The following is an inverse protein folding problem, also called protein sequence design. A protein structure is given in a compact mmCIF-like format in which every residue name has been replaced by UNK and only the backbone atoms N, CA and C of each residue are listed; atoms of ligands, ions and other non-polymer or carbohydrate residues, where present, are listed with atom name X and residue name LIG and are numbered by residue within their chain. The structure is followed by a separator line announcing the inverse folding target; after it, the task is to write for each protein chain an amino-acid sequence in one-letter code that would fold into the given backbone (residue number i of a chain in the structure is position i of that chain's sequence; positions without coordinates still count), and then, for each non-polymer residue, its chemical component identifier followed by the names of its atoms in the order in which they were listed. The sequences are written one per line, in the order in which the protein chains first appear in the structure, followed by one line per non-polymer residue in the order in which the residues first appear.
data_IF_816353484143
#
_entry.id   IF_816353484143
#
_cell.length_a   1.000
_cell.length_b   1.000
_cell.length_c   1.000
_cell.angle_alpha   90.00
_cell.angle_beta   90.00
_cell.angle_gamma   90.00
#
_symmetry.space_group_name_H-M   'P 1'
#
loop_
_entity.id
_entity.type
_entity.pdbx_description
1 polymer ?
#
# COMPACT_ATOMS: atom_id res chain seq x y z
N UNK A 1 -9.31 8.62 -28.54
CA UNK A 1 -9.67 7.45 -27.72
C UNK A 1 -9.88 8.81 -26.38
N UNK A 2 -10.95 8.23 -26.13
CA UNK A 2 -11.68 8.60 -24.46
C UNK A 2 -11.69 7.84 -23.49
N UNK A 3 -11.07 8.00 -22.28
CA UNK A 3 -11.35 6.83 -20.86
C UNK A 3 -12.24 7.56 -20.22
N UNK A 4 -13.51 6.65 -20.17
CA UNK A 4 -14.53 7.43 -18.77
C UNK A 4 -14.69 6.32 -17.95
N UNK A 5 -14.89 6.99 -16.52
CA UNK A 5 -15.26 6.06 -15.66
C UNK A 5 -15.94 5.23 -15.56
N UNK A 6 -16.40 4.15 -15.21
CA UNK A 6 -17.62 3.14 -14.64
C UNK A 6 -17.74 3.47 -13.28
N UNK A 7 -19.42 4.42 -13.45
CA UNK A 7 -19.69 4.87 -12.46
C UNK A 7 -20.45 4.27 -11.37
N UNK A 8 -19.85 3.76 -9.71
CA UNK A 8 -19.92 3.07 -8.72
C UNK A 8 -20.14 4.36 -7.59
N UNK A 9 -20.70 4.58 -7.06
CA UNK A 9 -21.37 5.77 -5.70
C UNK A 9 -20.21 4.86 -4.49
N UNK A 10 -20.60 3.88 -4.31
CA UNK A 10 -20.01 2.93 -2.79
C UNK A 10 -18.76 3.29 -3.56
N UNK A 11 -18.26 3.49 -4.36
CA UNK A 11 -16.66 3.27 -4.51
C UNK A 11 -15.99 4.62 -5.06
N UNK A 12 -16.37 4.74 -6.49
CA UNK A 12 -15.65 6.03 -7.34
C UNK A 12 -16.85 7.49 -7.40
N UNK A 13 -17.91 6.80 -7.33
CA UNK A 13 -18.38 7.51 -7.69
C UNK A 13 -18.51 7.87 -9.01
N UNK A 14 -18.80 9.21 -9.58
CA UNK A 14 -18.30 9.16 -10.47
C UNK A 14 -16.85 9.63 -11.35
N UNK A 15 -15.88 9.23 -10.78
CA UNK A 15 -14.86 9.68 -10.74
C UNK A 15 -13.59 8.77 -10.95
N UNK A 16 -12.51 9.14 -11.81
CA UNK A 16 -11.57 8.35 -12.42
C UNK A 16 -10.03 9.20 -12.09
N UNK A 17 -9.43 8.88 -11.88
CA UNK A 17 -8.15 8.90 -11.56
C UNK A 17 -7.50 9.61 -12.60
N UNK A 18 -6.59 10.32 -12.81
CA UNK A 18 -5.87 10.97 -14.31
C UNK A 18 -4.48 9.71 -14.46
N UNK A 19 -4.49 9.17 -13.81
CA UNK A 19 -3.45 8.03 -13.96
C UNK A 19 -3.98 6.86 -14.91
N UNK A 20 -5.21 6.66 -14.69
CA UNK A 20 -6.44 5.68 -15.03
C UNK A 20 -6.64 6.42 -16.49
N UNK A 21 -6.82 7.43 -16.41
CA UNK A 21 -7.71 8.61 -17.89
C UNK A 21 -6.75 8.29 -18.91
N UNK A 22 -5.19 8.57 -18.33
CA UNK A 22 -4.29 8.62 -19.84
C UNK A 22 -3.11 7.32 -19.63
N UNK A 23 -3.15 6.63 -18.75
CA UNK A 23 -2.45 4.98 -19.33
C UNK A 23 -2.77 4.89 -20.05
N UNK A 24 -3.76 4.61 -21.28
CA UNK A 24 -4.30 4.00 -22.04
C UNK A 24 -3.06 4.59 -23.46
N UNK A 25 -2.30 5.27 -23.03
CA UNK A 25 -1.32 5.54 -24.14
C UNK A 25 -0.23 4.26 -24.39
N UNK A 26 -0.29 3.55 -23.01
CA UNK A 26 0.82 2.54 -23.18
C UNK A 26 0.45 1.21 -23.93
N UNK A 27 -0.86 1.15 -24.78
CA UNK A 27 -1.29 0.10 -25.41
C UNK A 27 -0.91 0.79 -26.39
N UNK A 28 -0.80 1.36 -27.05
CA UNK A 28 -0.81 1.92 -28.66
C UNK A 28 0.92 2.18 -28.60
N UNK A 29 2.12 2.21 -27.86
CA UNK A 29 3.29 2.38 -27.79
C UNK A 29 4.16 1.53 -28.68
N UNK A 30 4.87 2.05 -29.58
CA UNK A 30 5.51 1.17 -30.93
C UNK A 30 6.78 0.67 -30.06
N UNK A 31 7.04 1.06 -28.32
CA UNK A 31 7.68 -0.26 -27.54
C UNK A 31 7.46 -1.21 -26.96
N UNK A 32 6.01 -1.44 -26.98
CA UNK A 32 5.03 -2.74 -26.91
C UNK A 32 5.18 -3.91 -27.69
N UNK A 33 5.57 -4.73 -26.96
CA UNK A 33 5.73 -6.49 -27.59
C UNK A 33 4.71 -6.75 -27.10
N UNK A 34 4.44 -7.37 -28.40
CA UNK A 34 3.35 -7.94 -29.38
C UNK A 34 3.29 -9.47 -29.57
N UNK A 35 4.89 -9.64 -29.99
CA UNK A 35 5.04 -10.82 -29.68
C UNK A 35 6.48 -11.66 -28.69
N UNK A 36 6.37 -12.78 -28.11
CA UNK A 36 7.48 -13.09 -27.75
C UNK A 36 8.62 -13.11 -28.19
N UNK A 37 9.46 -12.87 -27.26
CA UNK A 37 11.00 -12.74 -27.88
C UNK A 37 12.18 -13.66 -26.74
N UNK A 38 13.37 -14.36 -27.73
CA UNK A 38 13.92 -15.04 -26.61
C UNK A 38 15.56 -14.54 -27.48
N UNK A 39 16.31 -14.41 -26.43
CA UNK A 39 17.68 -13.43 -26.56
C UNK A 39 18.51 -14.57 -26.98
N UNK A 40 19.49 -15.01 -28.03
CA UNK A 40 19.61 -15.97 -28.38
C UNK A 40 20.90 -15.18 -29.34
N UNK A 41 22.52 -15.68 -28.94
CA UNK A 41 23.70 -14.79 -29.00
C UNK A 41 23.71 -13.54 -28.72
N UNK A 42 23.13 -13.25 -27.69
CA UNK A 42 23.16 -11.86 -27.32
C UNK A 42 22.00 -10.52 -28.49
N UNK A 43 20.98 -11.24 -29.23
CA UNK A 43 20.30 -10.35 -30.03
C UNK A 43 18.47 -11.16 -29.41
N UNK A 44 17.75 -9.92 -29.33
CA UNK A 44 16.48 -10.31 -29.01
C UNK A 44 16.43 -10.84 -30.19
N UNK A 45 15.26 -11.71 -30.97
CA UNK A 45 14.39 -12.79 -31.92
C UNK A 45 12.85 -12.51 -31.45
N UNK A 46 12.03 -12.08 -32.15
CA UNK A 46 10.93 -12.97 -32.32
C UNK A 46 10.67 -14.69 -32.18
N UNK A 47 9.84 -15.06 -31.88
CA UNK A 47 9.34 -16.62 -31.73
C UNK A 47 7.82 -17.09 -31.23
N UNK A 48 7.06 -17.85 -31.63
CA UNK A 48 6.27 -17.90 -31.08
C UNK A 48 5.83 -18.18 -29.70
N UNK A 49 4.53 -19.00 -29.31
CA UNK A 49 4.68 -18.90 -27.89
C UNK A 49 4.96 -20.62 -27.28
N UNK A 50 4.55 -21.84 -27.96
CA UNK A 50 5.24 -22.59 -27.78
C UNK A 50 6.78 -22.68 -27.80
N UNK A 51 7.51 -22.60 -28.45
CA UNK A 51 8.85 -22.10 -28.26
C UNK A 51 9.26 -21.34 -27.81
N UNK A 52 8.99 -20.34 -26.90
CA UNK A 52 9.16 -19.32 -25.48
C UNK A 52 8.86 -20.17 -24.27
N UNK A 53 7.50 -21.01 -24.54
CA UNK A 53 7.38 -21.84 -23.11
C UNK A 53 8.33 -22.60 -23.33
N UNK A 54 8.95 -23.55 -23.71
CA UNK A 54 9.39 -24.42 -23.88
C UNK A 54 10.61 -24.39 -23.62
N UNK A 55 11.37 -23.04 -24.42
CA UNK A 55 12.49 -22.53 -24.01
C UNK A 55 12.58 -21.93 -22.17
N UNK A 56 11.67 -21.31 -21.78
CA UNK A 56 11.54 -20.78 -20.46
C UNK A 56 11.41 -22.15 -19.14
N UNK A 57 10.79 -23.33 -20.11
CA UNK A 57 10.38 -24.40 -19.20
C UNK A 57 11.81 -25.27 -18.73
N UNK A 58 12.40 -25.74 -20.03
CA UNK A 58 14.23 -26.08 -20.06
C UNK A 58 15.14 -25.28 -19.16
N UNK A 59 15.13 -23.84 -19.28
CA UNK A 59 15.84 -22.79 -18.54
C UNK A 59 15.52 -22.76 -17.32
N UNK A 60 14.34 -22.87 -16.55
CA UNK A 60 14.44 -22.89 -15.50
C UNK A 60 14.46 -24.23 -14.56
N UNK A 61 14.09 -25.56 -15.56
CA UNK A 61 14.82 -26.82 -15.23
C UNK A 61 16.16 -27.25 -15.15
N UNK A 62 16.79 -26.45 -15.93
CA UNK A 62 18.29 -26.82 -15.85
C UNK A 62 18.92 -25.74 -14.81
N UNK A 63 18.37 -24.50 -14.51
CA UNK A 63 18.57 -23.74 -13.26
C UNK A 63 18.33 -24.67 -11.56
N UNK A 64 17.35 -25.29 -11.72
CA UNK A 64 16.62 -26.01 -10.67
C UNK A 64 17.48 -27.78 -10.25
N UNK A 65 17.82 -28.26 -11.32
CA UNK A 65 19.08 -28.57 -11.64
C UNK A 65 20.58 -28.81 -11.13
N UNK A 66 21.23 -27.56 -11.94
CA UNK A 66 22.59 -26.78 -11.29
C UNK A 66 22.67 -26.05 -10.27
N UNK A 67 21.78 -25.43 -9.83
CA UNK A 67 21.55 -24.60 -8.81
C UNK A 67 21.02 -24.29 -7.48
N UNK A 68 19.90 -25.76 -7.65
CA UNK A 68 18.92 -25.92 -6.82
C UNK A 68 17.73 -25.54 -7.17
N UNK A 69 16.49 -25.28 -6.23
CA UNK A 69 15.05 -25.01 -6.96
C UNK A 69 15.25 -23.42 -6.20
N UNK A 70 15.37 -23.13 -5.25
CA UNK A 70 14.94 -21.96 -4.53
C UNK A 70 16.62 -20.67 -5.28
N UNK A 71 17.24 -21.77 -5.90
CA UNK A 71 17.94 -20.18 -7.23
C UNK A 71 16.94 -19.50 -7.99
N UNK A 72 15.38 -19.74 -8.33
CA UNK A 72 14.64 -19.24 -8.71
C UNK A 72 13.26 -18.46 -7.82
N UNK A 73 13.33 -17.44 -7.93
CA UNK A 73 12.14 -16.83 -7.68
C UNK A 73 11.44 -15.92 -8.21
N UNK A 74 10.04 -15.47 -7.67
CA UNK A 74 8.75 -15.20 -8.58
C UNK A 74 8.74 -13.73 -7.45
N UNK A 75 8.17 -12.32 -8.63
CA UNK A 75 7.74 -11.24 -8.37
C UNK A 75 6.37 -10.90 -8.96
N UNK A 76 4.90 -11.19 -7.76
CA UNK A 76 3.88 -10.56 -8.67
C UNK A 76 3.41 -9.43 -8.75
N UNK A 77 2.64 -8.88 -9.50
CA UNK A 77 2.35 -7.48 -9.46
C UNK A 77 0.92 -7.53 -8.57
N UNK A 78 1.01 -6.48 -8.14
CA UNK A 78 -0.71 -6.50 -7.23
C UNK A 78 -1.51 -5.88 -8.46
N UNK A 79 -1.50 -5.77 -9.77
CA UNK A 79 -2.48 -5.53 -10.52
C UNK A 79 -3.01 -6.75 -11.17
N UNK A 80 -2.37 -8.06 -10.50
CA UNK A 80 -2.55 -9.51 -11.30
C UNK A 80 -3.72 -10.08 -10.85
N UNK A 81 -4.55 -10.49 -11.38
CA UNK A 81 -5.64 -11.20 -11.26
C UNK A 81 -5.65 -12.12 -10.01
N UNK A 82 -6.30 -12.75 -8.94
CA UNK A 82 -6.38 -13.48 -8.31
C UNK A 82 -6.03 -15.18 -8.56
N UNK A 83 -6.29 -15.60 -10.04
CA UNK A 83 -6.04 -16.65 -10.68
C UNK A 83 -4.67 -16.56 -11.21
N UNK A 84 -3.67 -15.61 -11.54
CA UNK A 84 -2.65 -15.36 -11.65
C UNK A 84 -1.90 -15.60 -11.02
N UNK A 85 -2.30 -14.71 -9.67
CA UNK A 85 -1.29 -14.76 -8.23
C UNK A 85 -1.15 -16.58 -7.75
N UNK A 86 -2.67 -16.90 -7.70
CA UNK A 86 -2.52 -18.43 -6.80
C UNK A 86 -1.69 -19.61 -8.08
N UNK A 87 -1.74 -19.41 -9.64
CA UNK A 87 -1.28 -20.10 -10.28
C UNK A 87 0.75 -19.96 -10.40
N UNK A 88 1.10 -18.67 -10.18
CA UNK A 88 2.34 -18.33 -9.97
C UNK A 88 3.12 -19.09 -8.65
N UNK A 89 2.50 -18.79 -7.44
CA UNK A 89 2.48 -19.55 -6.26
C UNK A 89 2.65 -20.66 -6.63
N UNK A 90 1.69 -21.85 -7.55
CA UNK A 90 1.59 -23.29 -7.31
C UNK A 90 2.65 -23.64 -8.25
N UNK A 91 2.70 -22.95 -9.25
CA UNK A 91 3.98 -23.33 -10.41
C UNK A 91 5.25 -23.25 -9.65
N UNK A 92 5.48 -22.05 -8.60
CA UNK A 92 7.08 -21.71 -8.01
C UNK A 92 7.29 -23.09 -6.96
N UNK A 93 6.40 -23.16 -6.15
CA UNK A 93 5.69 -24.45 -4.82
C UNK A 93 6.03 -25.54 -5.48
N UNK A 94 5.22 -26.11 -6.57
CA UNK A 94 5.35 -27.31 -7.22
C UNK A 94 7.11 -27.61 -7.45
N UNK A 95 7.31 -26.57 -8.19
CA UNK A 95 9.38 -26.52 -8.45
C UNK A 95 9.80 -26.76 -7.53
N UNK A 96 9.48 -26.74 -6.00
CA UNK A 96 10.24 -26.56 -4.84
C UNK A 96 10.87 -24.97 -4.47
N UNK A 97 10.34 -24.12 -4.88
CA UNK A 97 11.10 -22.70 -4.46
C UNK A 97 9.80 -21.81 -3.16
N UNK A 98 10.14 -21.71 -2.38
CA UNK A 98 9.23 -20.67 -1.67
C UNK A 98 9.40 -18.77 -1.79
N UNK A 99 10.56 -18.91 -2.61
CA UNK A 99 10.92 -17.53 -3.37
C UNK A 99 9.73 -17.03 -4.14
N UNK A 100 8.66 -16.59 -3.37
CA UNK A 100 7.09 -15.35 -3.65
C UNK A 100 7.26 -14.34 -3.09
N UNK A 101 7.44 -13.46 -3.74
CA UNK A 101 6.65 -12.21 -3.33
C UNK A 101 6.18 -11.29 -4.21
N UNK A 102 5.17 -9.99 -3.59
CA UNK A 102 4.32 -9.12 -4.92
C UNK A 102 4.87 -7.43 -4.13
N UNK A 103 5.64 -7.75 -3.11
CA UNK A 103 5.65 -6.56 -2.40
C UNK A 103 7.10 -5.85 -3.56
N UNK A 104 7.24 -4.41 -3.80
CA UNK A 104 8.01 -3.70 -4.33
C UNK A 104 9.06 -3.22 -3.05
N UNK A 105 8.15 -2.85 -1.82
CA UNK A 105 8.93 -2.02 -0.96
C UNK A 105 9.42 -3.19 0.42
N UNK A 106 10.32 -2.47 1.07
CA UNK A 106 10.78 -3.23 2.23
C UNK A 106 9.90 -3.08 3.30
N UNK A 107 9.08 -4.30 3.92
CA UNK A 107 7.66 -4.80 4.30
C UNK A 107 8.45 -5.58 5.73
N UNK A 108 8.15 -5.05 7.09
CA UNK A 108 8.34 -5.62 7.99
C UNK A 108 7.29 -6.79 8.49
N UNK A 109 7.46 -8.46 8.50
CA UNK A 109 6.40 -9.03 8.15
C UNK A 109 6.17 -10.02 9.53
N UNK A 110 6.69 -9.48 10.90
CA UNK A 110 6.73 -10.26 12.23
C UNK A 110 5.30 -9.90 12.40
N UNK A 111 4.62 -8.70 12.21
CA UNK A 111 2.88 -8.90 12.13
C UNK A 111 2.38 -9.99 10.94
N UNK A 112 2.61 -10.31 10.49
CA UNK A 112 1.57 -11.29 9.62
C UNK A 112 1.24 -12.64 10.14
N UNK A 113 2.00 -13.48 11.42
CA UNK A 113 1.67 -14.16 12.14
C UNK A 113 0.61 -14.03 13.14
N UNK A 114 0.65 -12.91 13.39
CA UNK A 114 -0.34 -12.46 14.57
C UNK A 114 -1.76 -11.59 14.13
N UNK A 115 -1.98 -11.16 12.85
CA UNK A 115 -2.59 -11.22 12.10
C UNK A 115 -3.68 -12.27 11.86
N UNK A 116 -5.02 -12.11 11.84
CA UNK A 116 -6.38 -12.83 11.80
C UNK A 116 -7.33 -12.34 11.10
N UNK A 117 -7.68 -13.65 9.39
CA UNK A 117 -8.22 -12.93 8.43
C UNK A 117 -7.47 -11.97 7.58
N UNK A 118 -8.72 -11.56 6.85
CA UNK A 118 -8.00 -10.92 5.61
C UNK A 118 -7.51 -9.55 6.12
N UNK A 119 -6.28 -8.99 6.00
CA UNK A 119 -6.23 -7.02 6.39
C UNK A 119 -7.02 -6.73 5.13
N UNK A 120 -8.38 -5.89 5.87
CA UNK A 120 -9.22 -4.33 4.66
C UNK A 120 -9.23 -3.20 5.70
N UNK A 121 -10.04 -2.44 5.02
CA UNK A 121 -9.96 -1.15 5.52
C UNK A 121 -10.61 -0.97 7.29
N UNK A 122 -11.39 -1.30 7.64
CA UNK A 122 -12.54 -1.60 8.33
C UNK A 122 -13.55 -1.03 8.72
N UNK A 123 -14.07 -0.19 6.90
CA UNK A 123 -15.14 0.56 7.09
C UNK A 123 -15.15 0.22 5.39
N UNK A 124 -16.63 0.55 4.66
CA UNK A 124 -16.79 0.80 3.39
C UNK A 124 -15.84 2.41 3.10
N UNK A 125 -15.88 2.20 1.63
CA UNK A 125 -15.34 3.40 0.79
C UNK A 125 -16.25 4.26 1.35
N UNK A 126 -17.40 4.74 1.05
CA UNK A 126 -18.59 5.22 1.20
C UNK A 126 -18.29 5.93 2.68
N UNK A 127 -18.17 5.31 3.70
CA UNK A 127 -18.41 5.93 5.03
C UNK A 127 -17.45 6.50 5.74
N UNK A 128 -16.32 6.27 4.74
CA UNK A 128 -15.19 7.69 4.63
C UNK A 128 -15.54 9.12 5.04
N UNK A 129 -16.97 9.10 3.88
CA UNK A 129 -17.24 10.81 3.83
C UNK A 129 -17.92 10.72 5.14
N UNK A 130 -18.16 10.14 5.81
CA UNK A 130 -19.11 10.30 7.36
C UNK A 130 -18.16 10.52 8.69
N UNK A 131 -16.89 9.95 8.28
CA UNK A 131 -15.42 9.68 9.33
C UNK A 131 -15.42 11.74 9.95
N UNK A 132 -15.21 11.78 11.49
CA UNK A 132 -15.19 13.42 11.52
C UNK A 132 -13.95 13.63 12.04
N UNK A 133 -12.97 12.31 11.97
CA UNK A 133 -11.21 12.67 12.16
C UNK A 133 -10.66 11.37 11.52
N UNK A 134 -9.64 11.31 10.51
CA UNK A 134 -8.68 10.74 9.79
C UNK A 134 -7.34 11.28 10.48
N UNK A 135 -6.36 9.96 10.68
CA UNK A 135 -4.72 10.31 10.60
C UNK A 135 -4.43 9.41 9.44
N UNK A 136 -3.96 9.74 8.67
CA UNK A 136 -2.80 9.63 7.65
C UNK A 136 -1.64 9.10 8.09
N UNK A 137 -1.39 8.03 7.71
CA UNK A 137 0.37 8.21 7.78
C UNK A 137 0.90 7.17 6.86
N UNK A 138 2.14 7.70 6.59
CA UNK A 138 2.98 7.58 5.51
C UNK A 138 2.32 7.37 4.16
N UNK A 139 1.53 8.19 3.74
CA UNK A 139 1.22 7.54 2.44
C UNK A 139 1.20 9.35 2.13
N UNK A 140 1.48 9.41 0.36
CA UNK A 140 1.69 10.55 -0.73
C UNK A 140 0.22 10.26 -1.05
N UNK A 141 -0.99 10.52 -0.40
CA UNK A 141 -2.16 10.00 -0.67
C UNK A 141 -3.23 10.06 -1.88
N UNK A 142 -2.61 12.14 -2.48
CA UNK A 142 -2.88 11.98 -3.86
C UNK A 142 -2.59 11.12 -4.88
N UNK A 143 -1.21 11.01 -4.71
CA UNK A 143 -0.15 10.17 -6.10
C UNK A 143 -0.65 8.47 -5.64
N UNK A 144 -1.25 7.93 -4.45
CA UNK A 144 -1.42 6.82 -4.16
C UNK A 144 -2.88 6.07 -4.27
N UNK A 145 -3.63 7.20 -3.56
CA UNK A 145 -4.96 6.70 -3.78
C UNK A 145 -6.00 8.45 -3.84
N UNK A 146 -5.83 8.63 -5.30
CA UNK A 146 -6.48 10.06 -5.45
C UNK A 146 -7.87 9.81 -5.63
N UNK A 147 -8.80 8.97 -5.73
CA UNK A 147 -10.30 8.71 -4.94
C UNK A 147 -10.57 9.12 -3.86
N UNK A 148 -9.80 8.04 -2.59
CA UNK A 148 -9.83 8.34 -0.98
C UNK A 148 -9.60 9.58 -1.13
N UNK A 149 -8.48 9.78 -1.66
CA UNK A 149 -8.32 11.80 -1.50
C UNK A 149 -9.43 12.57 -2.12
N UNK A 150 -10.15 12.49 -2.96
CA UNK A 150 -10.88 12.83 -2.89
C UNK A 150 -12.30 13.01 -2.08
N UNK A 151 -12.45 11.99 -1.75
CA UNK A 151 -13.58 11.49 -0.51
C UNK A 151 -13.11 12.49 1.05
N UNK A 152 -11.71 12.08 0.98
CA UNK A 152 -11.43 12.95 2.63
C UNK A 152 -10.84 14.60 1.86
N UNK A 153 -11.52 15.19 0.95
CA UNK A 153 -11.32 16.37 0.80
C UNK A 153 -12.97 17.13 0.99
N UNK A 154 -13.61 16.10 0.17
CA UNK A 154 -14.88 16.95 0.65
C UNK A 154 -15.07 16.74 2.12
N UNK A 155 -15.25 15.49 2.60
CA UNK A 155 -15.26 15.62 4.26
C UNK A 155 -14.50 16.57 5.05
N UNK A 156 -13.48 17.08 4.37
CA UNK A 156 -12.70 18.04 5.01
C UNK A 156 -13.34 19.31 5.16
N UNK A 157 -14.06 19.70 3.74
CA UNK A 157 -14.90 21.15 3.50
C UNK A 157 -16.33 20.70 4.44
N UNK A 158 -16.76 19.55 4.88
CA UNK A 158 -17.97 19.47 5.60
C UNK A 158 -17.64 19.21 7.03
N UNK A 159 -16.37 19.19 7.57
CA UNK A 159 -15.61 19.68 9.09
C UNK A 159 -14.83 18.73 9.56
N UNK A 160 -14.57 17.60 8.42
CA UNK A 160 -13.72 16.72 8.85
C UNK A 160 -12.36 17.30 9.19
N UNK A 161 -11.69 16.63 10.43
CA UNK A 161 -10.46 17.11 10.82
C UNK A 161 -9.52 15.77 10.28
N UNK A 162 -9.01 16.62 9.49
CA UNK A 162 -7.44 15.68 8.72
C UNK A 162 -6.19 16.05 9.29
N UNK A 163 -5.48 14.57 9.67
CA UNK A 163 -4.50 14.87 10.45
C UNK A 163 -3.59 13.68 9.84
N UNK A 164 -2.04 14.34 9.91
CA UNK A 164 -0.57 13.65 8.72
C UNK A 164 -0.04 13.29 9.98
N UNK A 165 1.00 12.07 9.86
CA UNK A 165 2.03 11.46 9.87
C UNK A 165 3.11 11.46 9.11
N UNK A 166 3.77 11.74 8.21
CA UNK A 166 4.37 11.33 7.33
C UNK A 166 5.66 12.19 6.76
N UNK A 167 6.67 11.58 6.07
CA UNK A 167 8.08 11.87 5.48
C UNK A 167 8.51 13.37 4.90
N UNK A 168 7.48 13.47 4.05
CA UNK A 168 7.37 14.79 3.29
C UNK A 168 5.79 15.26 3.50
N UNK A 169 6.49 16.75 3.41
CA UNK A 169 4.92 17.76 3.36
C UNK A 169 4.50 18.25 2.03
N UNK A 170 3.62 16.96 1.62
CA UNK A 170 3.02 16.72 0.31
C UNK A 170 1.50 18.13 0.18
N UNK A 171 1.58 18.85 -0.60
CA UNK A 171 0.11 19.50 -1.03
C UNK A 171 -0.91 18.48 -1.16
N UNK A 172 -2.17 17.97 -0.17
CA UNK A 172 -3.16 17.76 -0.68
C UNK A 172 -4.22 18.31 -1.30
N UNK A 173 -3.99 19.41 -1.55
CA UNK A 173 -4.58 20.78 -1.79
C UNK A 173 -6.36 20.57 -1.45
N UNK A 174 -5.98 20.40 0.23
CA UNK A 174 -7.04 20.66 1.14
C UNK A 174 -6.78 20.93 2.57
N UNK A 175 -7.61 22.03 3.61
CA UNK A 175 -6.83 21.74 4.74
C UNK A 175 -6.84 20.33 5.25
N UNK A 176 -5.30 20.67 6.57
CA UNK A 176 -5.02 19.61 7.29
C UNK A 176 -4.90 20.21 8.44
N UNK A 177 -5.53 19.75 9.31
CA UNK A 177 -5.99 20.21 10.88
C UNK A 177 -4.61 20.16 11.75
N UNK A 178 -3.80 18.92 11.70
CA UNK A 178 -2.34 18.55 12.25
C UNK A 178 -1.47 17.78 11.54
N UNK A 179 -0.17 18.48 11.56
CA UNK A 179 0.82 18.03 10.87
C UNK A 179 2.14 17.52 11.80
N UNK A 180 2.78 16.57 11.99
CA UNK A 180 3.65 15.91 12.13
C UNK A 180 4.50 15.30 11.05
N UNK A 181 5.60 16.00 10.75
CA UNK A 181 6.83 15.62 9.25
C UNK A 181 7.92 15.03 9.61
N UNK A 182 8.45 14.00 9.63
CA UNK A 182 9.16 13.09 10.54
C UNK A 182 10.33 12.19 9.65
N UNK A 183 11.67 11.89 10.03
CA UNK A 183 11.95 10.90 9.12
C UNK A 183 11.16 9.73 9.46
N UNK A 184 11.31 8.72 8.11
CA UNK A 184 10.32 7.36 7.87
C UNK A 184 11.31 6.72 9.30
N UNK A 185 12.27 6.98 9.94
CA UNK A 185 12.58 5.83 11.01
C UNK A 185 12.36 6.36 12.07
N UNK A 186 11.39 7.80 12.50
CA UNK A 186 11.22 8.47 13.24
C UNK A 186 9.64 8.42 13.39
N UNK A 187 8.96 7.70 12.12
CA UNK A 187 7.40 7.48 11.92
C UNK A 187 6.65 6.74 13.13
N UNK A 188 7.26 5.58 13.60
CA UNK A 188 6.80 4.48 14.60
C UNK A 188 7.06 5.31 16.20
N UNK A 189 8.05 6.06 16.37
CA UNK A 189 7.94 6.76 17.23
C UNK A 189 6.93 7.92 17.76
N UNK A 190 6.40 8.59 16.48
CA UNK A 190 5.85 9.21 16.51
C UNK A 190 4.61 9.01 16.92
N UNK A 191 4.24 8.07 16.10
CA UNK A 191 2.71 7.60 16.88
C UNK A 191 2.59 6.65 18.03
N UNK A 192 3.79 6.36 18.55
CA UNK A 192 3.91 6.09 20.28
C UNK A 192 3.50 7.39 20.68
N UNK A 193 4.74 8.75 20.79
CA UNK A 193 3.95 9.87 20.96
C UNK A 193 2.58 10.10 21.01
N UNK A 194 1.56 9.71 20.36
CA UNK A 194 0.44 10.13 19.77
C UNK A 194 -0.42 8.53 20.57
N UNK A 195 0.02 8.00 20.67
CA UNK A 195 -0.78 7.13 21.68
C UNK A 195 -0.46 7.42 22.87
N UNK A 196 0.50 8.06 23.68
CA UNK A 196 0.83 8.47 24.92
C UNK A 196 -0.01 9.36 25.36
N UNK A 197 -0.23 10.31 23.90
CA UNK A 197 -1.33 11.75 24.80
C UNK A 197 -2.39 11.14 24.45
N UNK A 198 -3.27 10.44 24.14
CA UNK A 198 -4.06 9.93 23.86
C UNK A 198 -4.85 8.92 25.00
N UNK A 199 -3.64 8.09 25.54
CA UNK A 199 -3.94 7.89 26.77
C UNK A 199 -4.14 8.51 27.71
N UNK A 200 -3.42 9.91 28.08
CA UNK A 200 -3.47 11.00 29.17
C UNK A 200 -4.39 12.22 28.92
N UNK A 201 -5.01 12.05 27.60
CA UNK A 201 -6.21 12.91 27.81
C UNK A 201 -7.17 11.58 27.64
N UNK A 202 -6.95 10.69 27.85
CA UNK A 202 -8.63 10.01 28.01
C UNK A 202 -8.79 9.45 29.55
N UNK A 203 -7.32 9.35 30.21
CA UNK A 203 -7.34 8.99 31.47
C UNK A 203 -7.37 7.37 31.79
N UNK A 204 -6.62 6.82 30.84
CA UNK A 204 -6.60 5.52 30.35
C UNK A 204 -5.57 4.90 31.22
N UNK A 205 -5.99 3.29 32.23
CA UNK A 205 -5.11 3.08 32.67
C UNK A 205 -4.30 2.06 31.66
N UNK A 206 -2.85 2.02 31.90
CA UNK A 206 -2.02 1.50 30.96
C UNK A 206 -1.74 0.00 31.74
N UNK A 207 -1.96 -0.90 30.63
CA UNK A 207 -1.42 -2.32 30.63
C UNK A 207 0.00 -2.18 30.95
N UNK A 208 0.39 -3.25 32.19
CA UNK A 208 2.33 -3.37 32.23
C UNK A 208 3.02 -3.67 30.75
N UNK A 209 2.52 -4.51 29.84
CA UNK A 209 2.62 -4.51 28.39
C UNK A 209 2.85 -3.06 27.57
N UNK A 210 1.76 -2.78 28.00
CA UNK A 210 2.04 -1.11 26.76
C UNK A 210 2.85 -0.25 27.41
N UNK A 211 3.17 -0.06 29.05
CA UNK A 211 3.97 0.70 29.83
C UNK A 211 5.53 0.53 29.21
N UNK A 212 5.64 -0.71 29.10
CA UNK A 212 6.78 -1.23 28.62
C UNK A 212 7.78 -0.78 27.47
N UNK A 213 6.39 -1.19 26.18
CA UNK A 213 6.34 -0.53 24.66
C UNK A 213 6.68 0.93 24.60
N UNK A 214 5.99 1.66 25.66
CA UNK A 214 5.80 3.04 25.58
C UNK A 214 7.45 3.81 26.22
N UNK A 215 7.64 3.03 26.70
CA UNK A 215 9.13 3.22 27.86
C UNK A 215 10.12 3.14 26.92
N UNK A 216 10.37 1.91 26.29
CA UNK A 216 11.37 1.26 25.14
C UNK A 216 11.53 2.79 23.93
N UNK A 217 10.86 3.54 23.80
CA UNK A 217 10.85 4.69 22.81
C UNK A 217 11.53 6.00 23.29
N UNK A 218 11.61 6.42 24.38
CA UNK A 218 12.12 7.65 25.36
C UNK A 218 11.36 8.40 24.74
N UNK A 219 10.28 8.78 25.05
CA UNK A 219 8.94 8.97 24.53
C UNK A 219 8.92 10.15 25.32
N UNK A 220 9.07 11.82 24.88
CA UNK A 220 8.47 12.85 25.11
C UNK A 220 7.16 13.20 24.28
N UNK A 221 5.95 13.69 25.07
CA UNK A 221 4.92 14.05 24.57
C UNK A 221 5.04 16.01 23.68
N UNK A 222 5.42 15.42 22.52
CA UNK A 222 5.42 16.52 22.02
C UNK A 222 3.96 17.56 21.01
N UNK A 223 3.82 19.05 20.54
CA UNK A 223 2.64 19.69 20.99
C UNK A 223 2.30 18.79 19.29
N UNK A 224 2.87 18.55 18.35
CA UNK A 224 1.99 17.92 17.37
C UNK A 224 1.04 16.56 18.04
N UNK A 225 2.37 15.64 18.74
CA UNK A 225 1.51 14.84 18.72
C UNK A 225 0.47 14.70 19.66
N UNK A 226 0.20 15.64 20.44
CA UNK A 226 -0.56 15.92 21.38
C UNK A 226 -2.08 16.62 20.87
N UNK A 227 -1.45 17.64 19.75
CA UNK A 227 -2.53 17.87 19.17
C UNK A 227 -3.18 17.27 18.02
N UNK A 228 -2.56 16.32 17.16
CA UNK A 228 -3.26 14.74 16.48
C UNK A 228 -3.64 14.13 17.49
N UNK A 229 -3.58 13.68 18.81
CA UNK A 229 -4.09 12.89 19.59
C UNK A 229 -5.69 13.85 20.02
N UNK A 230 -5.81 14.80 20.40
CA UNK A 230 -6.95 15.67 20.56
C UNK A 230 -7.93 15.22 19.86
N UNK A 231 -7.17 15.74 18.06
CA UNK A 231 -8.42 16.07 17.04
C UNK A 231 -8.77 14.83 17.08
N UNK A 232 -8.18 13.84 17.12
CA UNK A 232 -8.87 11.84 17.41
C UNK A 232 -9.68 12.19 17.92
N UNK A 233 -9.28 12.08 19.26
CA UNK A 233 -10.37 11.89 20.80
C UNK A 233 -11.83 12.53 20.70
N UNK A 234 -11.59 13.89 19.84
CA UNK A 234 -13.00 14.61 20.39
C UNK A 234 -13.85 14.36 19.73
N UNK A 235 -13.62 14.03 18.45
CA UNK A 235 -14.37 13.58 17.03
C UNK A 235 -14.07 12.11 17.01
N UNK A 236 -14.14 11.51 17.82
CA UNK A 236 -14.71 9.94 17.82
C UNK A 236 -16.29 9.80 18.84
N UNK A 237 -17.02 9.16 17.88
CA UNK A 237 -18.06 8.43 18.94
C UNK A 237 -18.63 8.21 19.77
N UNK A 238 -18.53 8.77 20.94
CA UNK A 238 -18.86 8.08 22.42
C UNK A 238 -19.13 6.51 22.10
#
# INVERSE_FOLDING_TARGET
MRVLPRENEAINECWLSDKDRFSYEGLNSEDRLTNPMIKRNGHWVECDWQEALEYTASAMQTIALKHGSQSIGALGSAHSTLEELYLLQKLLRTMGSENIDHRLRQSDFRIDKLLQGTPWLGTSIEDISQLKSVLIIGSTLRKDHPLIAQRLRQAVKQGMQLNIVNPMDDDLLTKVANKAIVAPSAIVKTLAEILKAAIEIKGIEQTNELKQILNSFNIASTASAFAIASSLIENTPA
#
